data_IF_653691807319
#
_entry.id   IF_653691807319
#
_cell.length_a   1.000
_cell.length_b   1.000
_cell.length_c   1.000
_cell.angle_alpha   90.00
_cell.angle_beta   90.00
_cell.angle_gamma   90.00
#
_symmetry.space_group_name_H-M   'P 1'
#
loop_
_entity.id
_entity.type
_entity.pdbx_description
1 polymer ?
#
# COMPACT_ATOMS: atom_id res chain seq x y z
N UNK A 1 20.69 -19.99 9.32
CA UNK A 1 19.32 -20.68 9.48
C UNK A 1 19.14 -21.22 7.63
N UNK A 2 19.09 -20.58 7.12
CA UNK A 2 19.32 -20.98 5.98
C UNK A 2 19.98 -22.60 5.69
N UNK A 3 21.09 -22.61 6.25
CA UNK A 3 22.48 -23.41 5.60
C UNK A 3 22.21 -24.40 6.60
N UNK A 4 21.12 -24.76 7.76
CA UNK A 4 20.45 -25.91 8.75
C UNK A 4 19.28 -26.25 8.05
N UNK A 5 18.47 -25.39 7.63
CA UNK A 5 17.30 -25.95 6.72
C UNK A 5 18.07 -26.78 5.00
N UNK A 6 19.00 -26.01 4.47
CA UNK A 6 19.55 -26.94 3.56
C UNK A 6 20.30 -27.97 3.48
N UNK A 7 20.25 -28.34 4.89
CA UNK A 7 20.97 -29.40 5.52
C UNK A 7 23.12 -29.88 5.23
N UNK A 8 22.81 -28.23 4.85
CA UNK A 8 24.78 -27.95 4.78
C UNK A 8 25.31 -27.54 6.31
N UNK A 9 24.80 -27.62 7.32
CA UNK A 9 24.68 -27.06 8.61
C UNK A 9 24.44 -27.77 9.90
N UNK A 10 24.52 -28.78 10.50
CA UNK A 10 23.86 -29.50 11.80
C UNK A 10 23.36 -28.36 12.69
N UNK A 11 22.13 -28.92 13.57
CA UNK A 11 21.87 -27.99 14.32
C UNK A 11 23.13 -27.92 15.52
N UNK A 12 23.67 -28.90 15.56
CA UNK A 12 24.58 -28.98 16.68
C UNK A 12 26.10 -28.22 16.13
N UNK A 13 26.35 -28.14 14.97
CA UNK A 13 27.60 -27.16 14.21
C UNK A 13 26.89 -25.44 14.52
N UNK A 14 25.60 -25.47 14.51
CA UNK A 14 24.96 -24.06 14.32
C UNK A 14 25.21 -23.53 16.04
N UNK A 15 24.45 -24.30 16.70
CA UNK A 15 24.70 -24.05 18.23
C UNK A 15 25.89 -23.81 18.95
N UNK A 16 26.37 -24.62 18.59
CA UNK A 16 28.85 -24.11 19.09
C UNK A 16 29.08 -23.28 18.59
N UNK A 17 28.67 -22.51 17.30
CA UNK A 17 29.16 -21.40 16.34
C UNK A 17 28.18 -20.13 17.37
N UNK A 18 26.98 -20.30 17.52
CA UNK A 18 26.61 -18.96 18.22
C UNK A 18 26.21 -19.37 19.65
N UNK A 19 27.07 -20.02 20.21
CA UNK A 19 27.29 -20.47 21.54
C UNK A 19 25.92 -20.84 22.45
N UNK A 20 24.97 -21.02 22.02
CA UNK A 20 23.57 -21.43 22.30
C UNK A 20 23.27 -23.07 22.38
N UNK A 21 22.00 -23.06 22.84
CA UNK A 21 22.02 -24.69 23.11
C UNK A 21 21.32 -25.39 21.61
N UNK A 22 21.35 -26.24 21.44
CA UNK A 22 21.07 -27.03 20.43
C UNK A 22 19.45 -26.94 20.47
N UNK A 23 18.73 -26.86 21.57
CA UNK A 23 17.11 -26.77 21.79
C UNK A 23 16.62 -25.66 21.51
N UNK A 24 17.68 -24.65 21.71
CA UNK A 24 16.81 -23.26 20.89
C UNK A 24 17.24 -22.78 19.64
N UNK A 25 17.94 -23.43 18.54
CA UNK A 25 18.52 -23.76 17.71
C UNK A 25 17.21 -24.47 17.15
N UNK A 26 17.36 -26.08 17.51
CA UNK A 26 15.79 -26.68 17.14
C UNK A 26 14.56 -26.22 16.95
N UNK A 27 14.16 -24.92 18.23
CA UNK A 27 12.85 -24.45 18.03
C UNK A 27 12.96 -23.52 17.26
N UNK A 28 13.86 -22.60 16.69
CA UNK A 28 13.74 -21.93 15.45
C UNK A 28 13.64 -22.77 14.40
N UNK A 29 14.29 -23.63 14.16
CA UNK A 29 14.22 -24.65 13.19
C UNK A 29 12.93 -24.31 12.77
N UNK A 30 12.20 -24.90 13.44
CA UNK A 30 10.91 -24.98 13.83
C UNK A 30 9.81 -23.71 13.36
N UNK A 31 10.11 -22.72 14.31
CA UNK A 31 9.49 -21.59 13.58
C UNK A 31 9.72 -20.80 12.50
N UNK A 32 10.61 -20.96 12.02
CA UNK A 32 11.36 -20.18 10.60
C UNK A 32 10.47 -20.65 9.63
N UNK A 33 9.86 -21.52 9.41
CA UNK A 33 8.79 -22.02 8.39
C UNK A 33 7.42 -20.84 8.14
N UNK A 34 7.17 -21.25 9.28
CA UNK A 34 5.89 -20.99 10.26
C UNK A 34 5.76 -19.18 9.98
N UNK A 35 6.73 -18.37 10.60
CA UNK A 35 6.51 -17.22 10.23
C UNK A 35 7.43 -16.86 9.07
N UNK A 36 8.59 -17.48 8.26
CA UNK A 36 8.56 -16.84 6.93
C UNK A 36 7.22 -17.22 6.06
N UNK A 37 6.25 -18.08 6.43
CA UNK A 37 4.71 -18.33 5.46
C UNK A 37 3.98 -17.10 5.91
N UNK A 38 3.81 -17.30 7.03
CA UNK A 38 2.93 -16.04 7.40
C UNK A 38 3.55 -14.72 6.94
N UNK A 39 4.95 -13.91 7.16
CA UNK A 39 5.83 -12.76 6.54
C UNK A 39 5.46 -12.70 5.18
N UNK A 40 5.36 -13.88 3.99
CA UNK A 40 5.14 -14.06 2.55
C UNK A 40 3.43 -13.96 2.55
N UNK A 41 2.59 -14.63 3.55
CA UNK A 41 1.14 -14.16 3.46
C UNK A 41 0.86 -12.71 3.49
N UNK A 42 1.18 -11.86 4.39
CA UNK A 42 1.03 -10.50 4.63
C UNK A 42 1.82 -9.57 3.63
N UNK A 43 2.34 -10.47 2.33
CA UNK A 43 3.24 -9.69 1.18
C UNK A 43 2.52 -10.25 0.17
N UNK A 44 1.25 -11.21 0.24
CA UNK A 44 0.42 -11.32 -1.33
C UNK A 44 -0.01 -10.49 -1.83
N UNK A 45 0.54 -9.72 -2.48
CA UNK A 45 0.42 -9.07 -4.27
C UNK A 45 0.70 -7.54 -3.67
N UNK A 46 0.59 -6.74 -4.73
CA UNK A 46 0.40 -5.66 -5.17
C UNK A 46 -1.37 -5.31 -5.42
N UNK A 47 -2.29 -5.70 -4.59
CA UNK A 47 -3.33 -6.27 -4.62
C UNK A 47 -4.52 -5.71 -4.28
N UNK A 48 -4.91 -5.47 -3.29
CA UNK A 48 -6.22 -4.80 -2.20
C UNK A 48 -5.98 -3.25 -2.11
N UNK A 49 -5.00 -2.97 -1.27
CA UNK A 49 -4.84 -1.66 -0.89
C UNK A 49 -4.45 -0.88 -2.21
N UNK A 50 -3.64 -1.16 -2.81
CA UNK A 50 -3.18 0.36 -3.90
C UNK A 50 -4.20 -0.19 -5.33
N UNK A 51 -4.63 -0.92 -5.53
CA UNK A 51 -5.82 -0.85 -6.35
C UNK A 51 -7.08 -0.41 -5.84
N UNK A 52 -7.27 -0.11 -4.88
CA UNK A 52 -8.55 0.85 -4.10
C UNK A 52 -8.06 2.02 -3.76
N UNK A 53 -6.37 2.45 -3.85
CA UNK A 53 -6.06 3.79 -4.30
C UNK A 53 -6.15 4.03 -5.49
N UNK A 54 -5.73 3.64 -6.19
CA UNK A 54 -5.88 3.86 -7.73
C UNK A 54 -7.40 3.61 -8.45
N UNK A 55 -7.82 3.00 -7.71
CA UNK A 55 -9.56 3.28 -8.51
C UNK A 55 -10.12 4.69 -7.54
N UNK A 56 -9.36 4.98 -6.75
CA UNK A 56 -9.94 5.92 -5.98
C UNK A 56 -8.92 7.50 -6.42
N UNK A 57 -7.88 7.46 -6.51
CA UNK A 57 -7.66 8.51 -7.34
C UNK A 57 -8.12 8.57 -8.77
N UNK A 58 -8.21 7.71 -9.88
CA UNK A 58 -9.28 7.63 -10.62
C UNK A 58 -10.64 8.34 -10.66
N UNK A 59 -11.40 7.94 -9.62
CA UNK A 59 -12.92 8.50 -9.06
C UNK A 59 -12.70 10.32 -8.94
N UNK A 60 -11.88 10.13 -8.03
CA UNK A 60 -11.70 11.61 -7.58
C UNK A 60 -11.26 12.43 -9.04
N UNK A 61 -10.19 12.17 -9.98
CA UNK A 61 -9.53 13.18 -11.07
C UNK A 61 -10.97 13.40 -11.92
N UNK A 62 -11.66 12.13 -11.69
CA UNK A 62 -12.87 12.59 -12.71
C UNK A 62 -14.08 13.68 -12.33
N UNK A 63 -13.94 13.57 -10.71
CA UNK A 63 -14.99 13.91 -10.49
C UNK A 63 -14.52 16.28 -10.22
N UNK A 64 -13.46 15.92 -9.59
CA UNK A 64 -12.51 17.14 -10.01
C UNK A 64 -12.65 17.84 -11.43
N UNK A 65 -12.55 16.87 -13.02
CA UNK A 65 -12.69 17.70 -13.67
C UNK A 65 -14.14 17.88 -14.10
N UNK A 66 -15.23 17.20 -13.58
CA UNK A 66 -16.52 17.68 -13.90
C UNK A 66 -17.21 18.99 -13.22
N UNK A 67 -16.23 19.06 -11.94
CA UNK A 67 -16.42 20.50 -11.19
C UNK A 67 -15.95 21.61 -11.65
N UNK A 68 -14.49 21.42 -12.12
CA UNK A 68 -13.80 22.46 -13.19
C UNK A 68 -14.68 22.96 -14.56
N UNK A 69 -15.13 21.90 -15.21
CA UNK A 69 -16.44 22.26 -16.16
C UNK A 69 -17.20 23.19 -15.99
N UNK A 70 -17.95 22.69 -14.30
CA UNK A 70 -19.39 23.51 -14.25
C UNK A 70 -18.94 24.76 -13.82
N UNK A 71 -17.85 24.92 -12.91
CA UNK A 71 -17.63 26.04 -12.80
C UNK A 71 -17.45 27.40 -13.96
N UNK A 72 -16.69 26.77 -14.81
CA UNK A 72 -16.24 27.79 -16.08
C UNK A 72 -17.35 27.75 -16.65
N UNK A 73 -18.04 26.86 -17.04
CA UNK A 73 -19.80 27.00 -17.45
C UNK A 73 -20.46 28.18 -16.38
N UNK A 74 -20.36 28.33 -15.20
CA UNK A 74 -21.32 29.24 -14.44
C UNK A 74 -20.47 30.50 -14.61
N UNK A 75 -19.33 30.74 -14.43
CA UNK A 75 -18.40 31.99 -14.81
C UNK A 75 -18.81 32.54 -16.22
N UNK A 76 -18.19 31.56 -17.25
CA UNK A 76 -18.96 32.28 -18.69
C UNK A 76 -20.48 32.65 -18.91
N UNK A 77 -21.01 32.55 -17.92
CA UNK A 77 -22.20 32.46 -18.19
C UNK A 77 -22.96 33.56 -16.74
N UNK A 78 -22.14 33.64 -15.97
CA UNK A 78 -22.23 35.10 -14.99
C UNK A 78 -21.95 36.45 -16.02
N UNK A 79 -20.88 36.10 -16.71
CA UNK A 79 -19.91 37.56 -17.22
C UNK A 79 -20.76 38.11 -18.53
N UNK A 80 -22.07 37.13 -18.95
CA UNK A 80 -22.59 37.67 -20.09
C UNK A 80 -24.29 38.02 -19.42
N UNK A 81 -24.22 38.28 -18.28
CA UNK A 81 -25.48 39.06 -17.62
C UNK A 81 -25.05 40.92 -18.35
N UNK A 82 -26.09 41.40 -18.63
CA UNK A 82 -26.11 42.84 -18.46
C UNK A 82 -26.34 43.53 -17.38
N UNK A 83 -25.56 44.17 -16.71
CA UNK A 83 -25.71 44.76 -14.95
C UNK A 83 -26.75 45.37 -15.03
N UNK A 84 -28.02 45.49 -14.02
CA UNK A 84 -29.29 46.58 -13.92
C UNK A 84 -28.97 47.14 -14.18
N UNK A 85 -30.41 47.73 -15.10
CA UNK A 85 -30.29 49.19 -16.10
C UNK A 85 -29.98 50.18 -14.65
N UNK A 86 -29.30 51.05 -14.84
CA UNK A 86 -28.86 52.63 -14.26
C UNK A 86 -30.13 53.23 -14.44
N UNK A 87 -30.77 53.15 -13.25
CA UNK A 87 -32.25 54.24 -13.47
C UNK A 87 -31.55 55.72 -13.01
N UNK A 88 -31.54 56.36 -14.41
CA UNK A 88 -31.31 57.75 -14.62
C UNK A 88 -32.62 58.55 -13.34
N UNK A 89 -32.04 59.47 -12.54
CA UNK A 89 -33.33 60.45 -12.14
C UNK A 89 -32.47 61.75 -12.04
#
# INVERSE_FOLDING_TARGET
>A
MLSILAGEMTVAEAARRAKVSERSIGTWKHQFPESGRAGLAGKSGPGTREQQLEARIADLTQALGEAAVELRVWKKSAEGRPGPPRTAR
#
